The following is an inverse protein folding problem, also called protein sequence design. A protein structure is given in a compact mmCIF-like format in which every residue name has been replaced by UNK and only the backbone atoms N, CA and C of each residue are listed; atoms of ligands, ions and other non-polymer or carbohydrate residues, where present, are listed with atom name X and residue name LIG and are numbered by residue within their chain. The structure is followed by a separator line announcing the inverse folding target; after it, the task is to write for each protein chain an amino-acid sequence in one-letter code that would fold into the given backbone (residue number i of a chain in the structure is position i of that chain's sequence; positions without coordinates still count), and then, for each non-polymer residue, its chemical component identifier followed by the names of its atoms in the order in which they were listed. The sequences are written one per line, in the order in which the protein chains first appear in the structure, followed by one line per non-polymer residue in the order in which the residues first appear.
data_IF_423679631968
#
_entry.id   IF_423679631968
#
_cell.length_a   1.000
_cell.length_b   1.000
_cell.length_c   1.000
_cell.angle_alpha   90.00
_cell.angle_beta   90.00
_cell.angle_gamma   90.00
#
_symmetry.space_group_name_H-M   'P 1'
#
loop_
_entity.id
_entity.type
_entity.pdbx_description
1 polymer ?
#
# COMPACT_ATOMS: atom_id res chain seq x y z
N UNK A 1 25.06 -94.39 -8.14
CA UNK A 1 25.68 -94.14 -6.40
C UNK A 1 25.64 -92.38 -6.96
N UNK A 2 24.97 -91.77 -6.16
CA UNK A 2 24.82 -89.87 -5.99
C UNK A 2 25.44 -89.24 -5.77
N UNK A 3 25.57 -87.91 -5.87
CA UNK A 3 25.04 -86.96 -6.61
C UNK A 3 25.01 -85.70 -7.42
N UNK A 4 24.65 -84.96 -7.45
CA UNK A 4 25.11 -84.07 -8.87
C UNK A 4 24.77 -82.56 -7.09
N UNK A 5 25.22 -81.76 -7.97
CA UNK A 5 24.64 -80.22 -6.86
C UNK A 5 26.45 -79.51 -6.34
N UNK A 6 26.87 -78.53 -7.27
CA UNK A 6 25.67 -77.53 -6.92
C UNK A 6 26.58 -75.97 -7.87
N UNK A 7 26.39 -75.69 -8.69
CA UNK A 7 26.72 -73.68 -9.36
C UNK A 7 25.83 -73.07 -9.31
N UNK A 8 24.32 -73.73 -8.94
CA UNK A 8 23.07 -72.98 -9.15
C UNK A 8 22.54 -71.71 -8.35
N UNK A 9 23.08 -72.16 -7.07
CA UNK A 9 22.36 -71.17 -5.74
C UNK A 9 23.37 -69.96 -5.92
N UNK A 10 24.53 -70.04 -6.06
CA UNK A 10 25.79 -68.83 -6.10
C UNK A 10 24.65 -67.51 -7.24
N UNK A 11 24.64 -68.13 -8.59
CA UNK A 11 24.09 -67.64 -9.25
C UNK A 11 22.86 -66.50 -9.05
N UNK A 12 21.79 -67.43 -8.78
CA UNK A 12 20.64 -66.95 -8.09
C UNK A 12 20.73 -65.48 -6.98
N UNK A 13 21.76 -66.04 -5.45
CA UNK A 13 22.12 -65.42 -4.89
C UNK A 13 22.61 -63.63 -5.40
N UNK A 14 22.90 -63.72 -6.63
CA UNK A 14 24.07 -62.65 -7.28
C UNK A 14 22.92 -61.58 -8.05
N UNK A 15 21.97 -62.76 -8.48
CA UNK A 15 21.09 -62.00 -9.17
C UNK A 15 19.70 -61.37 -8.39
N UNK A 16 19.05 -61.82 -7.13
CA UNK A 16 18.61 -61.10 -6.65
C UNK A 16 19.34 -60.14 -5.77
N UNK A 17 20.48 -60.11 -5.24
CA UNK A 17 21.14 -58.68 -4.66
C UNK A 17 21.39 -57.82 -6.06
N UNK A 18 21.19 -57.70 -7.07
CA UNK A 18 21.28 -56.70 -8.01
C UNK A 18 19.87 -56.42 -8.22
N UNK A 19 18.77 -56.80 -7.88
CA UNK A 19 17.77 -56.80 -8.43
C UNK A 19 17.37 -55.94 -6.85
N UNK A 20 17.40 -56.59 -5.73
CA UNK A 20 16.55 -55.20 -4.69
C UNK A 20 17.78 -53.92 -4.75
N UNK A 21 18.71 -54.23 -5.21
CA UNK A 21 20.08 -52.98 -4.98
C UNK A 21 19.38 -51.78 -6.07
N UNK A 22 19.21 -52.59 -7.23
CA UNK A 22 18.70 -51.55 -8.59
C UNK A 22 16.96 -50.81 -7.99
N UNK A 23 16.15 -51.62 -7.19
CA UNK A 23 14.95 -51.19 -6.26
C UNK A 23 15.10 -50.28 -5.61
N UNK A 24 16.02 -50.47 -5.02
CA UNK A 24 16.31 -49.54 -4.01
C UNK A 24 16.58 -48.60 -4.69
N UNK A 25 17.78 -48.37 -5.26
CA UNK A 25 17.91 -46.91 -5.98
C UNK A 25 17.21 -46.36 -6.60
N UNK A 26 15.82 -47.08 -7.29
CA UNK A 26 15.10 -46.32 -7.95
C UNK A 26 14.14 -46.36 -6.95
N UNK A 27 13.62 -46.52 -5.96
CA UNK A 27 12.84 -46.20 -4.69
C UNK A 27 13.15 -45.10 -4.05
N UNK A 28 14.58 -44.57 -3.87
CA UNK A 28 15.58 -44.14 -3.57
C UNK A 28 15.79 -42.70 -4.04
N UNK A 29 15.56 -42.55 -5.52
CA UNK A 29 15.12 -41.48 -6.32
C UNK A 29 13.77 -41.22 -6.40
N UNK A 30 12.79 -42.04 -6.52
CA UNK A 30 11.43 -41.61 -6.24
C UNK A 30 10.90 -41.02 -5.44
N UNK A 31 11.72 -40.99 -4.00
CA UNK A 31 11.73 -40.57 -2.17
C UNK A 31 12.21 -39.15 -2.83
N UNK A 32 12.77 -39.15 -3.24
CA UNK A 32 14.26 -37.74 -3.47
C UNK A 32 13.18 -37.16 -4.12
N UNK A 33 13.10 -37.04 -5.34
CA UNK A 33 12.10 -36.51 -6.24
C UNK A 33 10.31 -35.89 -5.83
N UNK A 34 9.96 -37.08 -4.65
CA UNK A 34 8.82 -36.09 -4.29
C UNK A 34 8.78 -35.65 -2.87
N UNK A 35 10.38 -35.63 -2.17
CA UNK A 35 10.88 -34.71 -1.34
C UNK A 35 11.31 -33.78 -1.93
N UNK A 36 11.99 -33.35 -2.95
CA UNK A 36 12.38 -32.37 -3.08
C UNK A 36 10.84 -31.21 -3.95
N UNK A 37 9.99 -31.90 -5.00
CA UNK A 37 8.58 -31.42 -5.14
C UNK A 37 7.95 -30.95 -3.73
N UNK A 38 7.38 -31.87 -3.12
CA UNK A 38 6.93 -31.03 -1.56
C UNK A 38 7.78 -29.62 -1.00
N UNK A 39 9.05 -29.38 -1.09
CA UNK A 39 9.98 -28.79 -0.02
C UNK A 39 9.70 -27.22 -1.59
N UNK A 40 9.78 -27.90 -2.98
CA UNK A 40 9.68 -26.42 -3.29
C UNK A 40 7.91 -26.17 -3.43
N UNK A 41 7.14 -27.08 -3.08
CA UNK A 41 5.78 -26.74 -3.06
C UNK A 41 5.57 -25.65 -1.89
N UNK A 42 5.80 -26.47 -0.79
CA UNK A 42 5.84 -25.27 0.26
C UNK A 42 6.19 -24.04 0.40
N UNK A 43 7.97 -24.14 -0.23
CA UNK A 43 8.62 -22.73 -0.19
C UNK A 43 7.57 -21.53 -0.99
N UNK A 44 7.01 -22.55 -1.94
CA UNK A 44 6.31 -21.54 -3.18
C UNK A 44 4.98 -21.21 -2.43
N UNK A 45 4.16 -21.95 -1.41
CA UNK A 45 3.19 -21.44 -0.52
C UNK A 45 3.24 -20.33 0.44
N UNK A 46 4.38 -20.68 1.10
CA UNK A 46 5.39 -19.45 2.10
C UNK A 46 5.16 -18.14 1.36
N UNK A 47 5.83 -18.42 0.34
CA UNK A 47 6.24 -17.20 -0.31
C UNK A 47 5.18 -16.41 -0.92
N UNK A 48 3.99 -17.38 -1.52
CA UNK A 48 3.13 -16.42 -1.62
C UNK A 48 1.97 -15.73 -0.95
N UNK A 49 1.76 -16.47 0.36
CA UNK A 49 0.89 -15.43 1.24
C UNK A 49 1.83 -14.77 1.65
N UNK A 50 3.49 -14.63 1.77
CA UNK A 50 4.05 -13.72 2.79
C UNK A 50 4.04 -12.12 1.74
N UNK A 51 4.08 -12.77 -0.12
CA UNK A 51 3.53 -11.65 -0.70
C UNK A 51 2.21 -10.98 -0.80
N UNK A 52 1.34 -12.05 -0.68
CA UNK A 52 -0.29 -11.46 -0.48
C UNK A 52 0.04 -10.40 0.77
N UNK A 53 0.45 -11.24 2.03
CA UNK A 53 0.44 -10.15 3.31
C UNK A 53 0.94 -8.95 2.87
N UNK A 54 2.35 -8.86 2.63
CA UNK A 54 3.03 -7.36 2.17
C UNK A 54 1.67 -6.50 1.33
N UNK A 55 1.31 -7.46 0.16
CA UNK A 55 0.95 -6.44 -0.25
C UNK A 55 -1.01 -5.99 0.42
N UNK A 56 -1.56 -6.66 0.84
CA UNK A 56 -2.24 -6.51 1.81
C UNK A 56 -1.56 -5.23 3.13
N UNK A 57 -0.71 -5.37 3.67
CA UNK A 57 0.31 -4.34 4.59
C UNK A 57 0.38 -3.27 4.22
N UNK A 58 0.88 -3.28 2.46
CA UNK A 58 1.46 -2.03 1.83
C UNK A 58 0.27 -1.28 1.06
N UNK A 59 -1.34 -2.22 0.95
CA UNK A 59 -2.53 -1.53 0.59
C UNK A 59 -2.87 -0.77 1.96
N UNK A 60 -3.05 -1.15 2.95
CA UNK A 60 -3.04 -0.66 4.87
C UNK A 60 -2.31 0.33 4.60
N UNK A 61 -0.84 0.52 4.87
CA UNK A 61 0.47 1.45 4.90
C UNK A 61 -0.05 2.88 3.74
N UNK A 62 -1.13 2.72 2.59
CA UNK A 62 -1.74 3.82 2.07
C UNK A 62 -2.95 4.55 3.23
N UNK A 63 -3.10 3.97 3.97
CA UNK A 63 -4.54 4.60 4.83
C UNK A 63 -3.29 4.72 6.35
N UNK A 64 -3.48 5.91 6.73
CA UNK A 64 -3.39 6.30 7.94
C UNK A 64 -4.16 5.87 9.15
N UNK A 65 -3.85 4.76 9.92
CA UNK A 65 -4.57 4.40 10.67
C UNK A 65 -5.52 5.66 12.23
N UNK A 66 -4.26 6.62 12.44
CA UNK A 66 -4.77 7.66 12.93
C UNK A 66 -5.92 8.34 12.48
N UNK A 67 -5.46 8.87 10.90
CA UNK A 67 -6.48 9.90 10.36
C UNK A 67 -7.78 9.61 10.39
N UNK A 68 -7.77 7.74 9.88
CA UNK A 68 -9.25 7.54 9.85
C UNK A 68 -9.47 7.36 10.86
N UNK A 69 -9.14 7.36 12.51
CA UNK A 69 -9.76 6.91 13.66
C UNK A 69 -10.31 8.07 14.06
N UNK A 70 -9.19 9.66 14.15
CA UNK A 70 -9.61 10.96 13.87
C UNK A 70 -10.66 11.27 13.72
N UNK A 71 -10.67 10.75 12.13
CA UNK A 71 -12.05 11.44 11.31
C UNK A 71 -13.88 11.00 11.78
N UNK A 72 -13.01 9.49 11.98
CA UNK A 72 -14.82 9.09 12.45
C UNK A 72 -15.18 9.91 13.90
N UNK A 73 -14.17 10.04 14.94
CA UNK A 73 -14.54 10.76 16.13
C UNK A 73 -14.96 12.04 15.79
N UNK A 74 -14.37 12.98 14.66
CA UNK A 74 -14.93 14.09 14.58
C UNK A 74 -16.59 13.96 13.69
N UNK A 75 -16.36 12.97 13.10
CA UNK A 75 -18.16 12.52 12.10
C UNK A 75 -18.93 12.53 13.80
N UNK A 76 -18.39 12.05 14.07
CA UNK A 76 -19.75 11.35 15.59
C UNK A 76 -19.83 12.41 16.97
N UNK A 77 -18.83 13.37 16.67
CA UNK A 77 -19.25 14.43 17.12
C UNK A 77 -20.35 15.32 16.46
N UNK A 78 -20.06 15.43 15.30
CA UNK A 78 -20.96 16.43 14.39
C UNK A 78 -22.06 15.92 14.20
N UNK A 79 -22.36 14.16 14.55
CA UNK A 79 -24.11 13.45 14.24
C UNK A 79 -25.40 13.90 14.99
N UNK A 80 -24.50 14.83 16.69
CA UNK A 80 -25.43 15.68 16.74
C UNK A 80 -25.49 16.75 16.58
N UNK A 81 -24.48 17.63 16.73
CA UNK A 81 -24.08 18.77 16.82
C UNK A 81 -24.57 19.89 15.03
N UNK A 82 -24.22 18.81 14.27
CA UNK A 82 -24.12 19.54 12.76
C UNK A 82 -24.18 18.11 11.61
N UNK A 83 -25.49 17.55 11.80
CA UNK A 83 -25.87 16.59 10.68
C UNK A 83 -25.34 16.53 9.47
N UNK A 84 -25.55 17.78 8.67
CA UNK A 84 -25.22 18.00 7.33
C UNK A 84 -23.62 18.33 7.20
N UNK A 85 -23.15 18.95 8.02
CA UNK A 85 -20.98 18.61 8.12
C UNK A 85 -20.63 17.16 8.74
N UNK A 86 -21.16 16.82 8.83
CA UNK A 86 -21.25 15.09 9.46
C UNK A 86 -21.30 14.22 8.15
N UNK A 87 -22.68 14.56 7.40
CA UNK A 87 -22.61 13.90 6.19
C UNK A 87 -21.45 14.43 4.98
N UNK A 88 -21.40 15.80 5.33
CA UNK A 88 -20.25 16.28 3.94
C UNK A 88 -19.13 15.41 4.48
N UNK A 89 -18.47 15.53 5.51
CA UNK A 89 -17.13 14.69 5.97
C UNK A 89 -17.15 13.47 5.48
N UNK A 90 -18.19 12.85 5.96
CA UNK A 90 -18.81 11.26 5.48
C UNK A 90 -18.24 11.37 4.06
N UNK A 91 -18.93 11.83 3.50
CA UNK A 91 -18.48 12.10 1.79
C UNK A 91 -17.34 12.16 1.35
N UNK A 92 -16.45 13.43 1.89
CA UNK A 92 -15.34 13.74 1.68
C UNK A 92 -14.16 12.35 1.81
N UNK A 93 -14.62 11.98 3.21
CA UNK A 93 -13.67 10.64 3.64
C UNK A 93 -13.92 9.52 3.08
N UNK A 94 -14.91 9.48 2.14
CA UNK A 94 -15.03 8.46 1.09
C UNK A 94 -14.48 8.45 -0.20
N UNK A 95 -14.70 9.70 -0.28
CA UNK A 95 -13.69 10.14 -1.53
C UNK A 95 -12.11 10.04 -1.35
N UNK A 96 -12.15 9.88 -0.62
CA UNK A 96 -10.51 9.55 -0.47
C UNK A 96 -10.06 8.97 -0.17
N UNK A 97 -11.17 7.71 0.53
CA UNK A 97 -10.49 6.78 0.54
C UNK A 97 -10.55 5.81 -0.61
N UNK A 98 -11.92 5.83 -1.82
CA UNK A 98 -12.31 5.56 -3.13
C UNK A 98 -10.58 5.97 -3.97
N UNK A 99 -10.17 6.94 -4.12
CA UNK A 99 -9.01 7.04 -4.46
C UNK A 99 -7.78 6.51 -3.98
N UNK A 100 -7.37 6.43 -2.72
CA UNK A 100 -6.40 6.13 -2.07
C UNK A 100 -6.71 4.22 -2.34
N UNK A 101 -7.25 3.79 -2.30
CA UNK A 101 -7.78 2.03 -2.88
C UNK A 101 -7.61 1.87 -4.32
N UNK A 102 -7.80 3.08 -5.13
CA UNK A 102 -7.34 2.86 -6.47
C UNK A 102 -5.84 2.61 -6.68
N UNK A 103 -6.31 2.36 -8.22
CA UNK A 103 -4.64 2.21 -8.76
C UNK A 103 -3.72 3.24 -9.40
N UNK A 104 -2.91 3.44 -8.45
CA UNK A 104 -2.16 4.96 -8.53
C UNK A 104 -1.43 4.89 -10.07
N UNK A 105 -1.42 4.03 -10.72
CA UNK A 105 -1.18 4.26 -11.91
C UNK A 105 -2.21 4.62 -12.86
N UNK A 106 -3.15 5.07 -12.58
CA UNK A 106 -4.86 5.85 -13.25
C UNK A 106 -4.29 7.33 -13.52
N UNK A 107 -4.16 7.74 -14.49
CA UNK A 107 -3.91 9.29 -14.27
C UNK A 107 -5.05 9.82 -14.02
N UNK A 108 -5.02 11.03 -13.26
CA UNK A 108 -6.36 11.67 -13.04
C UNK A 108 -6.25 13.49 -13.17
N UNK A 109 -7.30 14.20 -13.21
CA UNK A 109 -6.92 15.86 -13.48
C UNK A 109 -6.76 16.40 -12.81
N UNK A 110 -5.67 17.66 -12.80
CA UNK A 110 -5.34 18.04 -11.84
C UNK A 110 -6.69 18.93 -10.33
N UNK A 111 -7.95 19.01 -11.48
CA UNK A 111 -9.43 19.50 -10.87
C UNK A 111 -8.96 18.13 -9.69
N UNK A 112 -8.93 16.84 -10.08
CA UNK A 112 -9.73 15.87 -9.27
C UNK A 112 -8.41 15.95 -8.14
N UNK A 113 -6.76 15.81 -8.25
CA UNK A 113 -6.07 16.13 -7.10
C UNK A 113 -6.25 17.06 -6.34
N UNK A 114 -6.45 18.47 -6.67
CA UNK A 114 -6.97 19.27 -5.84
C UNK A 114 -7.70 19.40 -5.25
N UNK A 115 -9.09 18.65 -5.68
CA UNK A 115 -10.42 18.21 -4.42
C UNK A 115 -9.73 17.48 -4.00
N UNK A 116 -8.95 15.88 -4.15
CA UNK A 116 -8.77 15.19 -2.99
C UNK A 116 -8.00 15.93 -2.09
N UNK A 117 -7.18 16.96 -2.08
CA UNK A 117 -6.37 17.25 -1.24
C UNK A 117 -7.29 18.14 -0.47
N UNK A 118 -7.94 18.76 -1.17
CA UNK A 118 -8.91 20.16 -0.68
C UNK A 118 -9.69 19.58 0.81
N UNK A 119 -10.19 18.40 -0.37
CA UNK A 119 -11.34 17.10 0.92
C UNK A 119 -10.58 16.36 2.05
N UNK A 120 -9.46 16.60 2.00
CA UNK A 120 -8.27 16.39 2.85
C UNK A 120 -7.97 17.18 4.13
N UNK A 121 -7.89 18.63 3.53
CA UNK A 121 -7.79 19.29 4.76
C UNK A 121 -8.78 19.78 4.93
N UNK A 122 -10.49 19.59 4.58
CA UNK A 122 -11.31 20.09 5.12
C UNK A 122 -11.75 18.82 5.99
N UNK A 123 -11.86 17.61 6.30
CA UNK A 123 -11.61 16.17 7.06
C UNK A 123 -10.56 17.15 8.30
N UNK A 124 -9.28 17.45 7.95
CA UNK A 124 -7.95 18.07 9.25
C UNK A 124 -8.83 19.48 9.98
N UNK A 125 -9.49 20.30 9.12
CA UNK A 125 -10.02 21.58 9.52
C UNK A 125 -10.97 21.23 10.45
N UNK A 126 -11.60 20.24 10.63
CA UNK A 126 -13.28 19.77 11.24
C UNK A 126 -12.54 19.42 12.54
N UNK A 127 -11.33 18.49 12.62
CA UNK A 127 -10.46 17.88 13.58
C UNK A 127 -10.12 18.98 14.27
N UNK A 128 -8.82 19.99 13.85
CA UNK A 128 -8.20 20.88 14.36
C UNK A 128 -8.43 22.05 15.00
N UNK A 129 -9.91 22.73 14.18
CA UNK A 129 -10.98 23.88 14.52
C UNK A 129 -9.83 24.83 13.71
N UNK A 130 -9.46 26.08 14.53
CA UNK A 130 -9.40 27.30 14.30
C UNK A 130 -7.98 27.22 14.45
N UNK A 131 -7.29 26.11 14.47
CA UNK A 131 -5.47 25.68 14.15
C UNK A 131 -5.19 25.72 13.47
N UNK A 132 -6.29 25.03 12.07
CA UNK A 132 -5.70 24.88 10.69
C UNK A 132 -6.59 26.16 10.08
N UNK A 133 -5.78 26.69 9.32
CA UNK A 133 -6.25 27.68 8.28
C UNK A 133 -6.14 27.26 6.88
N UNK A 134 -6.28 27.20 5.97
CA UNK A 134 -6.37 26.24 4.43
C UNK A 134 -6.45 27.40 3.60
N UNK A 135 -5.30 27.95 2.53
CA UNK A 135 -5.15 28.67 1.70
C UNK A 135 -4.86 27.62 0.14
N UNK A 136 -5.65 27.78 -0.87
CA UNK A 136 -5.55 26.60 -1.74
C UNK A 136 -6.00 27.26 -2.97
N UNK A 137 -5.60 28.09 -4.31
CA UNK A 137 -4.94 28.56 -5.47
C UNK A 137 -4.47 27.94 -6.61
N UNK A 138 -5.35 27.20 -7.12
CA UNK A 138 -5.02 26.73 -8.23
C UNK A 138 -4.94 26.95 -9.51
N UNK A 139 -5.61 28.38 -10.08
CA UNK A 139 -6.79 29.12 -11.24
C UNK A 139 -5.85 29.14 -12.43
N UNK A 140 -4.49 29.36 -12.07
CA UNK A 140 -3.62 29.27 -12.60
C UNK A 140 -2.36 28.15 -13.71
N UNK A 141 -3.04 27.21 -13.25
CA UNK A 141 -3.21 26.00 -13.80
C UNK A 141 -3.95 25.11 -14.08
N UNK A 142 -3.86 24.30 -15.77
CA UNK A 142 -4.81 23.56 -16.66
C UNK A 142 -5.89 22.92 -15.78
N UNK A 143 -7.01 22.84 -15.58
CA UNK A 143 -7.73 22.04 -14.19
C UNK A 143 -8.10 20.27 -15.27
N UNK A 144 -7.59 19.95 -16.67
CA UNK A 144 -8.14 19.34 -17.25
C UNK A 144 -6.58 18.26 -17.62
N UNK A 145 -5.34 18.85 -17.40
CA UNK A 145 -3.64 18.15 -17.59
C UNK A 145 -3.86 17.28 -16.32
N UNK A 146 -3.37 16.14 -17.04
CA UNK A 146 -3.31 14.87 -16.97
C UNK A 146 -2.01 14.35 -15.79
N UNK A 147 -1.83 13.78 -14.87
CA UNK A 147 -1.03 13.53 -13.62
C UNK A 147 -1.35 12.53 -13.14
N UNK A 148 -0.38 11.65 -12.51
CA UNK A 148 -0.39 10.42 -11.69
C UNK A 148 -1.16 10.68 -10.70
N UNK A 149 -1.99 9.98 -9.94
CA UNK A 149 -3.10 10.07 -9.00
C UNK A 149 -2.12 10.49 -7.24
N UNK A 150 -2.64 10.28 -6.47
CA UNK A 150 -1.58 11.12 -5.12
C UNK A 150 -0.48 11.72 -4.85
N UNK A 151 -0.39 12.85 -6.63
CA UNK A 151 1.01 13.86 -5.84
C UNK A 151 1.02 14.55 -4.83
N UNK A 152 0.12 15.70 -4.92
CA UNK A 152 -0.80 16.72 -3.82
C UNK A 152 -0.45 16.17 -2.63
N UNK A 153 -1.22 15.11 -2.83
CA UNK A 153 -1.68 14.30 -1.11
C UNK A 153 -0.65 13.92 -0.35
N UNK A 154 0.22 13.74 -0.32
CA UNK A 154 1.01 13.10 0.44
C UNK A 154 2.02 14.45 0.78
N UNK A 155 2.04 15.64 0.39
CA UNK A 155 2.50 16.89 0.87
C UNK A 155 1.82 17.81 1.70
N UNK A 156 0.44 17.83 1.47
CA UNK A 156 -0.66 18.18 2.21
C UNK A 156 -0.69 17.27 3.62
N UNK A 157 -0.69 15.67 3.18
CA UNK A 157 -0.68 15.22 4.45
C UNK A 157 0.64 15.79 5.37
N UNK A 158 1.60 15.89 4.70
CA UNK A 158 2.84 16.05 5.60
C UNK A 158 2.86 17.75 6.05
N UNK A 159 2.39 18.29 5.35
CA UNK A 159 1.92 19.79 6.25
C UNK A 159 1.42 19.66 6.92
N UNK A 160 0.08 19.13 7.06
CA UNK A 160 -0.45 19.02 8.60
C UNK A 160 0.27 18.33 9.29
N UNK A 161 0.72 17.03 9.21
CA UNK A 161 1.43 16.17 10.50
C UNK A 161 2.38 17.01 11.21
N UNK A 162 3.40 17.21 9.85
CA UNK A 162 4.31 18.05 10.38
C UNK A 162 4.35 19.43 11.02
N UNK A 163 3.31 19.88 10.59
CA UNK A 163 3.74 21.35 10.81
C UNK A 163 2.87 21.79 11.56
N UNK A 164 1.43 21.12 11.32
CA UNK A 164 0.47 22.11 12.37
C UNK A 164 -0.30 20.98 13.50
N UNK A 165 -0.31 20.08 13.16
CA UNK A 165 -0.51 19.20 14.51
C UNK A 165 0.20 18.82 15.34
N UNK A 166 1.56 19.06 15.57
CA UNK A 166 2.55 19.37 16.60
C UNK A 166 2.43 21.06 17.53
N UNK A 167 1.72 22.06 16.63
CA UNK A 167 2.05 23.26 16.66
C UNK A 167 1.05 23.33 17.68
N UNK A 168 0.85 24.28 19.03
CA UNK A 168 -0.27 24.36 19.65
C UNK A 168 -1.27 25.74 19.48
N UNK A 169 -0.33 26.73 18.20
CA UNK A 169 -0.50 27.90 17.54
C UNK A 169 -1.20 28.08 16.57
N UNK A 170 -2.14 28.79 15.66
CA UNK A 170 -2.53 28.32 14.54
C UNK A 170 -1.66 28.54 13.45
N UNK A 171 -2.13 27.56 12.51
CA UNK A 171 -1.06 27.32 11.23
C UNK A 171 -1.61 27.85 10.38
N UNK A 172 -1.31 27.86 8.70
CA UNK A 172 -1.42 27.86 7.55
C UNK A 172 -1.25 26.64 6.86
N UNK A 173 -1.68 26.10 5.89
CA UNK A 173 -1.56 25.32 4.75
C UNK A 173 -1.60 25.93 3.30
N UNK A 174 -0.65 26.41 2.68
CA UNK A 174 -1.35 26.69 1.17
C UNK A 174 -0.54 25.81 0.37
N UNK A 175 -1.07 25.92 -1.05
CA UNK A 175 -1.47 25.06 -1.54
C UNK A 175 -1.57 25.72 -2.94
N UNK A 176 -0.71 26.47 -3.81
CA UNK A 176 -0.53 27.29 -4.82
C UNK A 176 -0.57 26.57 -6.30
N UNK A 177 -0.53 27.24 -7.56
CA UNK A 177 -0.29 26.76 -8.70
C UNK A 177 0.21 27.88 -9.21
N UNK A 178 1.54 27.09 -10.14
CA UNK A 178 1.28 28.55 -11.53
C UNK A 178 2.08 27.74 -12.40
N UNK A 179 2.35 28.71 -13.90
CA UNK A 179 2.74 28.37 -15.19
C UNK A 179 4.23 28.77 -14.58
N UNK A 180 5.16 27.99 -15.65
CA UNK A 180 6.42 28.81 -15.41
C UNK A 180 7.15 28.52 -17.17
N UNK A 181 7.99 29.72 -17.68
CA UNK A 181 8.46 29.35 -19.31
C UNK A 181 9.46 29.70 -18.95
N UNK A 182 10.52 29.00 -17.78
CA UNK A 182 11.76 28.56 -18.07
C UNK A 182 12.09 27.68 -18.97
N UNK A 183 12.74 27.82 -20.20
CA UNK A 183 12.76 27.29 -21.32
C UNK A 183 11.96 26.31 -21.81
N UNK A 184 11.25 25.38 -21.28
CA UNK A 184 10.27 24.77 -21.52
C UNK A 184 8.97 24.49 -20.47
N UNK A 185 7.36 25.14 -21.21
CA UNK A 185 6.32 25.22 -20.51
C UNK A 185 6.16 24.47 -19.27
N UNK A 186 6.45 24.52 -18.18
CA UNK A 186 6.38 23.74 -17.06
C UNK A 186 5.19 24.42 -15.73
N UNK A 187 4.64 23.34 -14.97
CA UNK A 187 3.95 23.39 -14.12
C UNK A 187 4.04 23.53 -12.63
N UNK A 188 4.37 24.70 -11.67
CA UNK A 188 4.84 24.76 -10.52
C UNK A 188 3.72 24.57 -9.71
N UNK A 189 3.91 23.61 -8.60
CA UNK A 189 2.90 23.27 -7.50
C UNK A 189 3.71 23.55 -6.23
N UNK A 190 3.11 24.20 -5.52
CA UNK A 190 3.57 24.66 -4.21
C UNK A 190 3.02 24.46 -3.58
N UNK A 191 3.61 23.99 -1.92
CA UNK A 191 2.79 23.32 -0.80
C UNK A 191 3.81 23.98 0.01
N UNK A 192 3.18 24.57 1.14
CA UNK A 192 3.52 25.64 2.23
C UNK A 192 3.12 25.38 3.50
N UNK A 193 3.73 25.48 4.87
CA UNK A 193 2.71 25.12 6.22
C UNK A 193 3.72 26.17 6.83
N UNK A 194 3.21 26.87 8.05
CA UNK A 194 3.59 27.32 8.81
C UNK A 194 4.44 25.90 10.30
N UNK A 195 5.21 26.14 10.18
CA UNK A 195 6.28 25.11 10.96
C UNK A 195 6.04 25.50 13.01
N UNK A 196 6.27 24.56 13.66
CA UNK A 196 5.84 24.32 14.87
C UNK A 196 7.18 25.25 15.25
N UNK A 197 7.26 26.02 16.26
CA UNK A 197 7.79 26.69 17.59
C UNK A 197 8.54 26.02 18.44
N UNK A 198 10.13 25.47 17.43
CA UNK A 198 10.64 24.55 18.52
C UNK A 198 10.82 24.49 19.92
N UNK A 199 10.31 23.87 20.65
CA UNK A 199 10.04 24.13 22.20
C UNK A 199 11.71 23.33 22.94
#
# INVERSE_FOLDING_TARGET
MLPDGTPIAVADQFSRLEFVLRNMAISGIVGALALRYFFVQHQYRARVESETDARIQALQSRIRPHFLFNSMNTIASLTRSDPRLAEQVTEDLAALFRVSLSDARVPVTLAEEVELATQYLRIEQQRLGERLRIDVDMRDLPQSARLPALIIQPLVENAVYHGIEPSTEPGLVEVHGRLTDDKEASMEIVVRNSMPTSG
#
